data_IF_752354358200
#
_entry.id   IF_752354358200
#
_cell.length_a   1.000
_cell.length_b   1.000
_cell.length_c   1.000
_cell.angle_alpha   90.00
_cell.angle_beta   90.00
_cell.angle_gamma   90.00
#
_symmetry.space_group_name_H-M   'P 1'
#
loop_
_entity.id
_entity.type
_entity.pdbx_description
1 polymer ?
#
# COMPACT_ATOMS: atom_id res chain seq x y z
N UNK A 1 17.02 18.13 52.82
CA UNK A 1 16.53 18.11 51.05
C UNK A 1 17.89 17.49 50.33
N UNK A 2 17.85 16.49 50.33
CA UNK A 2 19.71 16.33 49.45
C UNK A 2 18.85 16.16 48.18
N UNK A 3 19.88 16.94 47.00
CA UNK A 3 19.79 16.95 45.35
C UNK A 3 19.84 15.38 44.86
N UNK A 4 19.12 14.33 44.19
CA UNK A 4 19.51 13.52 43.72
C UNK A 4 20.77 13.41 42.22
N UNK A 5 21.78 12.84 41.92
CA UNK A 5 22.40 12.92 41.04
C UNK A 5 21.84 13.16 39.56
N UNK A 6 21.92 14.45 38.57
CA UNK A 6 21.25 14.57 37.75
C UNK A 6 22.01 13.58 36.64
N UNK A 7 21.52 12.45 36.16
CA UNK A 7 22.32 11.80 35.01
C UNK A 7 22.11 12.74 33.42
N UNK A 8 22.76 12.46 33.23
CA UNK A 8 23.13 13.69 31.29
C UNK A 8 23.00 12.92 30.65
N UNK A 9 21.98 12.35 29.62
CA UNK A 9 21.62 11.73 28.81
C UNK A 9 22.70 11.96 27.43
N UNK A 10 23.23 10.66 26.87
CA UNK A 10 24.33 11.15 25.58
C UNK A 10 23.46 11.95 24.83
N UNK A 11 23.82 13.28 24.53
CA UNK A 11 23.66 13.78 23.37
C UNK A 11 23.91 12.97 21.77
N UNK A 12 23.02 12.14 21.29
CA UNK A 12 23.24 11.63 19.81
C UNK A 12 23.37 13.05 18.99
N UNK A 13 24.91 12.50 18.65
CA UNK A 13 25.82 12.68 17.35
C UNK A 13 25.32 13.64 16.63
N UNK A 14 25.73 15.42 16.63
CA UNK A 14 25.67 15.78 16.03
C UNK A 14 27.03 15.87 14.79
N UNK A 15 26.60 15.24 13.50
CA UNK A 15 27.27 15.04 12.71
C UNK A 15 27.22 16.48 11.95
N UNK A 16 28.27 17.06 12.00
CA UNK A 16 29.03 17.99 11.36
C UNK A 16 28.89 18.01 9.83
N UNK A 17 28.19 18.65 9.21
CA UNK A 17 28.36 18.80 7.82
C UNK A 17 30.13 18.94 7.51
N UNK A 18 30.91 18.39 7.03
CA UNK A 18 32.30 18.68 6.04
C UNK A 18 31.97 19.32 5.13
N UNK A 19 32.56 20.78 5.28
CA UNK A 19 32.33 21.28 3.87
C UNK A 19 33.82 21.75 3.51
N UNK A 20 33.86 20.72 2.50
CA UNK A 20 35.15 20.68 1.92
C UNK A 20 35.13 21.91 0.70
N UNK A 21 35.69 22.80 1.30
CA UNK A 21 35.99 24.39 0.05
C UNK A 21 36.78 23.66 -1.25
N UNK A 22 35.96 23.86 -2.06
CA UNK A 22 36.01 23.99 -3.74
C UNK A 22 36.44 25.39 -3.68
N UNK A 23 37.40 26.03 -3.68
CA UNK A 23 37.73 27.17 -4.37
C UNK A 23 38.12 26.52 -5.99
N UNK A 24 37.11 26.67 -6.31
CA UNK A 24 36.99 26.60 -8.26
C UNK A 24 36.92 28.17 -8.20
N UNK A 25 37.69 28.60 -9.49
CA UNK A 25 37.73 29.71 -10.22
C UNK A 25 36.74 30.41 -11.51
N UNK A 26 36.13 31.11 -11.68
CA UNK A 26 35.42 31.84 -12.78
C UNK A 26 35.05 31.36 -13.83
N UNK A 27 33.58 31.10 -13.93
CA UNK A 27 32.67 30.61 -15.21
C UNK A 27 31.99 32.21 -15.16
N UNK A 28 32.00 32.01 -16.52
CA UNK A 28 30.72 33.80 -16.68
C UNK A 28 29.36 33.42 -16.06
N UNK A 29 28.79 33.89 -15.76
CA UNK A 29 27.70 34.30 -15.21
C UNK A 29 26.71 34.39 -16.83
N UNK A 30 26.28 33.84 -17.63
CA UNK A 30 25.31 34.10 -18.88
C UNK A 30 24.04 34.60 -18.13
N UNK A 31 23.07 35.06 -19.04
CA UNK A 31 21.24 35.17 -18.11
C UNK A 31 21.02 33.61 -18.01
N UNK A 32 20.86 33.59 -16.53
CA UNK A 32 20.06 32.06 -16.30
C UNK A 32 18.28 32.30 -16.39
N UNK A 33 18.46 31.56 -17.60
CA UNK A 33 16.81 31.81 -17.69
C UNK A 33 16.36 30.67 -16.84
N UNK A 34 15.72 31.66 -15.99
CA UNK A 34 14.11 31.10 -15.05
C UNK A 34 13.43 30.24 -15.99
N UNK A 35 14.20 28.89 -16.12
CA UNK A 35 13.21 28.14 -17.25
C UNK A 35 13.71 26.73 -16.62
N UNK A 36 12.99 26.74 -15.33
CA UNK A 36 13.57 25.20 -14.90
C UNK A 36 12.89 25.73 -13.30
N UNK A 37 12.02 26.09 -12.81
CA UNK A 37 11.34 26.25 -11.92
C UNK A 37 9.85 25.25 -12.13
N UNK A 38 10.24 24.13 -13.05
CA UNK A 38 8.86 23.74 -13.58
C UNK A 38 8.74 22.46 -12.43
N UNK A 39 8.12 23.06 -11.18
CA UNK A 39 7.53 22.00 -10.17
C UNK A 39 8.07 21.45 -9.45
N UNK A 40 8.77 21.93 -8.26
CA UNK A 40 8.62 21.98 -6.97
C UNK A 40 7.12 21.92 -6.49
N UNK A 41 6.53 20.86 -7.11
CA UNK A 41 5.06 20.09 -7.10
C UNK A 41 5.09 19.91 -5.38
N UNK A 42 4.33 20.55 -4.42
CA UNK A 42 3.94 21.12 -3.50
C UNK A 42 4.43 19.21 -2.78
N UNK A 43 5.13 18.93 -1.91
CA UNK A 43 5.55 17.78 -1.35
C UNK A 43 4.04 17.22 -0.57
N UNK A 44 3.41 16.30 -1.40
CA UNK A 44 2.27 15.95 -0.84
C UNK A 44 2.71 15.25 0.28
N UNK A 45 1.41 15.03 1.98
CA UNK A 45 1.81 14.34 2.41
C UNK A 45 1.75 13.03 2.35
N UNK A 46 2.58 12.49 3.06
CA UNK A 46 2.81 10.90 3.22
C UNK A 46 1.56 10.06 3.12
N UNK A 47 0.59 10.51 3.70
CA UNK A 47 -1.32 10.10 4.24
C UNK A 47 -1.64 9.85 2.97
N UNK A 48 -1.23 11.15 1.64
CA UNK A 48 -2.16 10.84 0.29
C UNK A 48 -2.19 9.86 -0.66
N UNK A 49 -1.00 9.38 -0.34
CA UNK A 49 0.02 7.87 -0.90
C UNK A 49 -0.84 6.70 -0.83
N UNK A 50 -1.30 6.12 0.71
CA UNK A 50 -1.57 5.40 1.32
C UNK A 50 -3.48 5.57 0.72
N UNK A 51 -3.90 6.58 0.73
CA UNK A 51 -5.05 6.67 -0.31
C UNK A 51 -4.82 6.46 -1.32
N UNK A 52 -4.17 7.11 -1.93
CA UNK A 52 -4.37 6.86 -3.68
C UNK A 52 -3.38 5.38 -3.47
N UNK A 53 -2.88 4.27 -2.94
CA UNK A 53 -2.70 2.79 -2.60
C UNK A 53 -3.99 1.94 -2.35
N UNK A 54 -4.78 2.82 -1.69
CA UNK A 54 -6.37 2.00 -1.52
C UNK A 54 -7.42 2.06 -2.45
N UNK A 55 -7.46 3.73 -3.45
CA UNK A 55 -7.89 3.69 -4.19
C UNK A 55 -7.41 2.68 -5.76
N UNK A 56 -6.20 2.63 -5.87
CA UNK A 56 -6.07 1.52 -6.78
C UNK A 56 -5.95 0.25 -6.61
N UNK A 57 -5.80 0.23 -5.20
CA UNK A 57 -6.21 -1.75 -5.00
C UNK A 57 -7.47 -1.72 -5.41
N UNK A 58 -8.58 -0.67 -4.63
CA UNK A 58 -9.79 -1.21 -5.58
C UNK A 58 -10.44 -1.56 -6.75
N UNK A 59 -9.60 -0.60 -7.32
CA UNK A 59 -10.02 0.17 -9.17
C UNK A 59 -9.22 -1.21 -10.00
N UNK A 60 -8.89 -1.88 -9.24
CA UNK A 60 -8.02 -3.27 -9.98
C UNK A 60 -8.82 -4.73 -9.08
N UNK A 61 -9.12 -4.51 -7.94
CA UNK A 61 -9.86 -5.52 -7.19
C UNK A 61 -11.15 -6.03 -8.06
N UNK A 62 -11.90 -4.73 -8.05
CA UNK A 62 -13.48 -4.83 -8.45
C UNK A 62 -13.73 -5.84 -9.70
N UNK A 63 -12.99 -5.39 -10.78
CA UNK A 63 -12.50 -6.13 -11.97
C UNK A 63 -12.55 -7.20 -12.17
N UNK A 64 -11.10 -7.73 -11.31
CA UNK A 64 -10.73 -9.25 -11.13
C UNK A 64 -11.88 -9.97 -9.90
N UNK A 65 -12.53 -9.35 -8.91
CA UNK A 65 -13.66 -10.03 -7.99
C UNK A 65 -14.60 -10.37 -9.09
N UNK A 66 -14.87 -9.25 -9.94
CA UNK A 66 -15.85 -9.58 -11.09
C UNK A 66 -15.62 -10.90 -11.45
N UNK A 67 -14.91 -10.61 -12.07
CA UNK A 67 -14.05 -11.97 -13.85
C UNK A 67 -14.28 -13.00 -12.95
N UNK A 68 -13.75 -13.43 -11.34
CA UNK A 68 -13.08 -14.64 -10.27
C UNK A 68 -14.43 -14.90 -10.63
N UNK A 69 -15.53 -14.35 -10.20
CA UNK A 69 -16.54 -14.57 -9.69
C UNK A 69 -17.75 -15.45 -11.18
N UNK A 70 -17.46 -14.55 -12.32
CA UNK A 70 -18.46 -14.96 -13.49
C UNK A 70 -17.58 -16.43 -13.90
N UNK A 71 -16.06 -16.01 -13.63
CA UNK A 71 -15.81 -17.48 -14.41
C UNK A 71 -16.46 -18.80 -13.02
N UNK A 72 -15.91 -18.70 -12.09
CA UNK A 72 -16.15 -19.48 -11.06
C UNK A 72 -18.28 -20.45 -11.05
N UNK A 73 -18.59 -19.29 -11.46
CA UNK A 73 -20.21 -19.66 -12.03
C UNK A 73 -20.39 -20.29 -13.05
N UNK A 74 -19.63 -19.92 -14.19
CA UNK A 74 -19.87 -21.04 -15.45
C UNK A 74 -18.49 -22.58 -14.94
N UNK A 75 -18.11 -22.29 -14.60
CA UNK A 75 -17.56 -23.89 -14.26
C UNK A 75 -17.99 -24.54 -13.26
N UNK A 76 -18.49 -23.90 -12.43
CA UNK A 76 -19.37 -24.39 -10.85
C UNK A 76 -21.04 -25.23 -11.56
N UNK A 77 -21.45 -23.96 -12.31
CA UNK A 77 -22.97 -24.31 -12.92
C UNK A 77 -23.06 -25.53 -13.97
N UNK A 78 -21.97 -26.23 -14.15
CA UNK A 78 -21.79 -27.03 -14.89
C UNK A 78 -21.54 -28.38 -13.90
N UNK A 79 -21.10 -28.52 -13.11
CA UNK A 79 -21.65 -29.44 -12.33
C UNK A 79 -21.92 -29.58 -10.87
N UNK A 80 -23.43 -28.50 -10.95
CA UNK A 80 -23.79 -28.52 -9.59
C UNK A 80 -25.84 -28.87 -10.05
N UNK A 81 -26.02 -30.45 -9.70
CA UNK A 81 -27.18 -30.88 -9.65
C UNK A 81 -27.71 -30.49 -8.18
N UNK A 82 -28.64 -29.95 -8.07
CA UNK A 82 -29.45 -30.01 -6.84
C UNK A 82 -29.04 -28.75 -5.75
N UNK A 83 -28.28 -27.40 -6.40
CA UNK A 83 -28.93 -26.00 -5.62
C UNK A 83 -27.61 -25.81 -4.52
N UNK A 84 -27.32 -26.77 -3.68
CA UNK A 84 -26.33 -26.46 -2.77
C UNK A 84 -24.40 -26.76 -3.24
N UNK A 85 -23.94 -25.52 -3.19
CA UNK A 85 -22.54 -25.04 -3.47
C UNK A 85 -21.85 -26.03 -2.54
N UNK A 86 -20.67 -27.36 -2.50
CA UNK A 86 -20.07 -27.87 -2.05
C UNK A 86 -19.08 -27.00 -0.79
N UNK A 87 -18.82 -27.43 0.16
CA UNK A 87 -17.64 -26.40 1.10
C UNK A 87 -16.34 -26.27 0.39
N UNK A 88 -15.67 -27.35 -0.61
CA UNK A 88 -15.18 -27.37 -1.33
C UNK A 88 -15.00 -25.75 -2.25
N UNK A 89 -16.18 -26.20 -3.34
CA UNK A 89 -16.04 -24.99 -4.12
C UNK A 89 -16.51 -23.67 -3.34
N UNK A 90 -17.05 -23.27 -2.40
CA UNK A 90 -17.05 -21.99 -1.47
C UNK A 90 -15.63 -21.87 -0.87
N UNK A 91 -14.46 -22.51 -0.44
CA UNK A 91 -13.54 -22.64 0.06
C UNK A 91 -12.42 -21.86 -1.83
N UNK A 92 -13.06 -22.21 -2.56
CA UNK A 92 -12.35 -22.16 -3.65
C UNK A 92 -12.82 -20.49 -4.13
N UNK A 93 -13.82 -20.29 -3.86
CA UNK A 93 -14.26 -19.08 -4.57
C UNK A 93 -13.53 -17.68 -3.30
N UNK A 94 -13.85 -18.48 -2.02
CA UNK A 94 -13.16 -17.20 -1.17
C UNK A 94 -11.26 -16.86 -1.29
N UNK A 95 -11.02 -18.49 -1.61
CA UNK A 95 -9.57 -18.40 -2.10
C UNK A 95 -9.20 -17.40 -3.28
N UNK A 96 -9.74 -17.85 -4.40
CA UNK A 96 -10.04 -17.26 -5.56
C UNK A 96 -9.86 -15.72 -5.02
N UNK A 97 -10.93 -15.08 -4.62
CA UNK A 97 -11.39 -13.73 -4.06
C UNK A 97 -9.97 -13.20 -3.18
N UNK A 98 -9.69 -13.71 -1.88
CA UNK A 98 -8.43 -13.44 -1.23
C UNK A 98 -7.07 -13.17 -2.32
N UNK A 99 -6.63 -13.77 -3.52
CA UNK A 99 -6.19 -14.14 -3.76
C UNK A 99 -6.21 -13.07 -4.67
N UNK A 100 -7.41 -12.86 -5.34
CA UNK A 100 -7.32 -11.08 -6.52
C UNK A 100 -7.00 -10.20 -5.72
N UNK A 101 -7.68 -10.23 -4.41
CA UNK A 101 -7.45 -9.44 -3.50
C UNK A 101 -5.82 -8.31 -3.15
N UNK A 102 -5.28 -9.76 -3.23
CA UNK A 102 -3.44 -10.00 -3.14
C UNK A 102 -3.10 -8.94 -3.88
N UNK A 103 -3.16 -9.51 -5.09
CA UNK A 103 -2.79 -8.87 -6.24
C UNK A 103 -2.98 -7.48 -6.49
N UNK A 104 -4.38 -7.21 -6.11
CA UNK A 104 -4.83 -5.72 -6.68
C UNK A 104 -4.21 -4.92 -5.65
N UNK A 105 -3.62 -5.58 -4.23
CA UNK A 105 -2.75 -4.91 -3.00
C UNK A 105 -1.60 -4.89 -3.54
N UNK A 106 -1.04 -5.68 -4.35
CA UNK A 106 0.34 -5.62 -4.90
C UNK A 106 0.34 -4.90 -6.20
N UNK A 107 -0.35 -4.32 -6.94
CA UNK A 107 -0.49 -3.37 -7.98
C UNK A 107 -0.87 -2.12 -7.50
N UNK A 108 -1.94 -1.68 -6.86
CA UNK A 108 -1.68 -0.96 -5.86
C UNK A 108 -0.23 -0.46 -5.10
N UNK A 109 0.08 -1.18 -4.46
CA UNK A 109 1.54 -1.05 -3.77
C UNK A 109 2.74 -0.28 -5.03
N UNK A 110 2.56 -1.52 -6.22
CA UNK A 110 4.03 -0.81 -7.20
C UNK A 110 3.35 0.65 -7.44
N UNK A 111 2.06 0.86 -7.78
CA UNK A 111 1.94 2.11 -8.51
C UNK A 111 2.32 3.46 -7.06
N UNK A 112 2.07 3.32 -6.06
CA UNK A 112 2.85 3.86 -4.54
C UNK A 112 3.82 3.55 -4.56
N UNK A 113 4.88 2.58 -4.94
CA UNK A 113 5.95 2.52 -4.29
C UNK A 113 6.85 3.16 -6.26
N UNK A 114 6.33 3.59 -7.40
CA UNK A 114 7.06 3.86 -8.58
C UNK A 114 6.82 5.62 -8.45
N UNK A 115 5.46 5.93 -8.41
CA UNK A 115 5.18 7.15 -7.99
C UNK A 115 4.99 8.36 -7.38
N UNK A 116 5.66 7.42 -5.74
CA UNK A 116 5.07 8.22 -4.33
C UNK A 116 5.96 9.28 -4.21
N UNK A 117 6.68 9.49 -5.04
CA UNK A 117 8.20 10.71 -4.20
C UNK A 117 9.28 9.81 -3.17
N UNK A 118 8.82 10.51 -2.18
CA UNK A 118 9.19 10.38 -0.71
C UNK A 118 8.56 9.13 -0.14
N UNK A 119 7.05 9.00 -0.74
CA UNK A 119 6.46 7.76 -0.28
C UNK A 119 7.15 6.61 -0.51
N UNK A 120 7.31 5.37 0.50
CA UNK A 120 8.07 4.24 0.27
C UNK A 120 6.88 3.01 1.01
N UNK A 121 7.65 2.30 1.30
CA UNK A 121 7.21 0.75 1.63
C UNK A 121 5.81 1.06 2.59
N UNK A 122 6.08 1.76 3.76
CA UNK A 122 5.50 2.21 4.50
C UNK A 122 3.69 2.78 4.19
N UNK A 123 4.05 3.81 3.45
CA UNK A 123 2.51 4.14 2.56
C UNK A 123 1.57 3.21 1.86
N UNK A 124 2.17 2.22 1.12
CA UNK A 124 2.43 1.22 0.51
C UNK A 124 1.67 0.42 1.34
N UNK A 125 2.27 -0.50 2.31
CA UNK A 125 1.45 -1.05 3.39
C UNK A 125 -0.24 -0.84 3.76
N UNK A 126 0.26 0.71 4.72
CA UNK A 126 -0.86 1.57 4.87
C UNK A 126 -2.23 1.29 3.76
N UNK A 127 -1.35 1.52 2.69
CA UNK A 127 -2.72 1.91 1.62
C UNK A 127 -3.54 0.10 1.27
N UNK A 128 -2.44 -0.91 1.43
CA UNK A 128 -3.03 -2.13 1.22
C UNK A 128 -4.08 -2.93 2.93
N UNK A 129 -3.59 -2.36 3.65
CA UNK A 129 -3.87 -2.44 5.25
C UNK A 129 -5.86 -1.66 5.29
N UNK A 130 -5.71 -0.03 4.82
CA UNK A 130 -6.90 1.00 4.80
C UNK A 130 -8.26 -0.08 3.86
N UNK A 131 -7.30 -0.74 2.36
CA UNK A 131 -8.41 -1.43 1.16
C UNK A 131 -8.84 -2.36 1.56
N UNK A 132 -8.25 -3.32 2.65
CA UNK A 132 -9.03 -4.24 3.62
C UNK A 132 -10.09 -3.98 4.63
N UNK A 133 -9.61 -3.46 4.87
CA UNK A 133 -10.35 -2.01 6.55
C UNK A 133 -11.98 -1.57 5.69
N UNK A 134 -11.66 -1.28 4.66
CA UNK A 134 -12.65 -0.67 3.42
C UNK A 134 -13.80 -1.84 3.31
N UNK A 135 -12.81 -2.79 2.48
CA UNK A 135 -13.63 -4.04 1.76
C UNK A 135 -14.58 -4.80 3.49
N UNK A 136 -13.99 -4.79 4.03
CA UNK A 136 -14.21 -5.46 5.53
C UNK A 136 -15.73 -4.48 5.52
N UNK A 137 -15.41 -3.59 6.14
CA UNK A 137 -16.49 -2.23 6.00
C UNK A 137 -18.02 -2.54 5.36
N UNK A 138 -17.67 -2.30 4.18
CA UNK A 138 -18.61 -2.82 2.86
C UNK A 138 -19.21 -4.27 3.36
N UNK A 139 -18.09 -5.45 3.47
CA UNK A 139 -19.02 -6.96 3.51
C UNK A 139 -19.73 -6.49 4.90
N UNK A 140 -19.71 -5.55 6.36
CA UNK A 140 -20.65 -5.62 7.24
C UNK A 140 -21.82 -5.04 7.23
N UNK A 141 -21.28 -4.15 6.55
CA UNK A 141 -22.98 -3.33 5.52
C UNK A 141 -23.51 -4.14 4.73
N UNK A 142 -23.02 -5.00 4.03
CA UNK A 142 -23.92 -6.16 3.17
C UNK A 142 -24.83 -6.92 4.20
N UNK A 143 -24.73 -7.35 5.67
CA UNK A 143 -25.19 -7.72 6.76
C UNK A 143 -24.78 -9.03 6.65
N UNK A 144 -23.49 -9.59 6.30
CA UNK A 144 -22.87 -10.77 6.42
C UNK A 144 -23.20 -10.87 7.99
N UNK A 145 -23.76 -12.70 8.21
CA UNK A 145 -24.21 -12.66 9.73
C UNK A 145 -22.92 -13.34 10.10
N UNK A 146 -21.79 -13.10 10.51
CA UNK A 146 -20.67 -13.94 11.66
C UNK A 146 -20.58 -13.28 12.86
N UNK A 147 -20.22 -13.86 14.09
CA UNK A 147 -19.81 -13.20 15.43
C UNK A 147 -18.91 -12.03 15.04
N UNK A 148 -18.62 -11.49 16.16
CA UNK A 148 -17.87 -10.37 15.87
C UNK A 148 -16.50 -10.82 16.13
N UNK A 149 -16.18 -12.10 16.73
CA UNK A 149 -14.83 -12.64 16.98
C UNK A 149 -14.41 -12.60 15.54
N UNK A 150 -15.19 -13.49 14.71
CA UNK A 150 -15.04 -14.20 13.61
C UNK A 150 -14.53 -12.44 12.35
N UNK A 151 -15.31 -11.85 12.38
CA UNK A 151 -15.28 -10.75 11.80
C UNK A 151 -14.01 -9.92 12.40
N UNK A 152 -13.44 -9.88 13.49
CA UNK A 152 -12.39 -9.18 13.88
C UNK A 152 -11.38 -10.08 13.26
N UNK A 153 -11.14 -11.10 13.39
CA UNK A 153 -10.05 -12.59 12.91
C UNK A 153 -9.86 -11.69 11.61
N UNK A 154 -11.15 -12.07 10.62
CA UNK A 154 -11.24 -11.68 9.29
C UNK A 154 -10.73 -10.56 9.18
N UNK A 155 -11.34 -9.61 9.66
CA UNK A 155 -10.01 -8.10 9.16
C UNK A 155 -8.69 -8.40 9.80
N UNK A 156 -7.87 -9.39 10.55
CA UNK A 156 -6.75 -9.10 10.63
C UNK A 156 -5.78 -9.79 9.41
N UNK A 157 -6.35 -11.07 9.39
CA UNK A 157 -6.11 -11.75 7.94
C UNK A 157 -6.15 -11.07 7.02
N UNK A 158 -7.10 -10.31 6.38
CA UNK A 158 -6.90 -9.17 5.14
C UNK A 158 -6.35 -8.39 5.03
N UNK A 159 -6.40 -7.31 6.63
CA UNK A 159 -4.98 -6.29 6.58
C UNK A 159 -3.54 -7.08 6.59
N UNK A 160 -3.44 -7.89 7.23
CA UNK A 160 -2.10 -8.87 7.03
C UNK A 160 -2.18 -9.04 5.69
N UNK A 161 -2.73 -9.48 4.91
CA UNK A 161 -2.42 -9.81 3.09
C UNK A 161 -2.50 -8.89 2.64
N UNK A 162 -3.33 -8.05 2.71
CA UNK A 162 -3.72 -6.89 1.75
C UNK A 162 -1.91 -5.73 2.07
N UNK A 163 -1.96 -5.81 3.21
CA UNK A 163 -0.37 -4.61 3.59
C UNK A 163 0.87 -5.59 2.84
N UNK A 164 0.58 -6.68 3.42
CA UNK A 164 1.60 -7.79 2.88
C UNK A 164 2.10 -7.63 1.50
N UNK A 165 0.84 -7.71 0.54
CA UNK A 165 1.29 -7.83 -0.71
C UNK A 165 1.75 -6.52 -1.44
N UNK A 166 0.78 -5.00 -0.65
CA UNK A 166 1.09 -4.03 -0.58
C UNK A 166 2.63 -3.60 -1.06
N UNK A 167 3.22 -4.42 0.23
CA UNK A 167 4.66 -4.38 0.32
C UNK A 167 5.17 -4.55 -0.45
N UNK A 168 5.37 -5.66 -0.48
CA UNK A 168 6.05 -6.42 -1.35
C UNK A 168 5.97 -5.66 -2.99
N UNK A 169 4.85 -4.84 -3.31
CA UNK A 169 4.31 -4.52 -4.71
C UNK A 169 5.34 -3.09 -4.38
N UNK A 170 5.13 -2.22 -3.57
CA UNK A 170 5.74 -0.96 -3.13
C UNK A 170 7.39 -1.03 -3.36
N UNK A 171 7.70 -2.10 -2.94
CA UNK A 171 9.25 -2.68 -2.80
C UNK A 171 9.75 -2.71 -4.21
N UNK A 172 8.75 -3.66 -5.38
CA UNK A 172 9.09 -3.90 -6.59
C UNK A 172 9.47 -2.44 -6.98
N UNK A 173 7.95 -1.75 -6.95
CA UNK A 173 7.97 0.22 -7.77
C UNK A 173 9.08 0.33 -7.39
N UNK A 174 9.76 0.96 -6.17
CA UNK A 174 11.09 1.34 -6.14
C UNK A 174 12.19 0.87 -6.44
N UNK A 175 12.10 -0.25 -6.96
CA UNK A 175 13.35 -0.94 -7.94
C UNK A 175 13.21 -0.35 -9.54
N UNK A 176 12.01 -0.60 -9.90
CA UNK A 176 11.91 0.05 -11.37
C UNK A 176 11.64 1.53 -11.30
N UNK A 177 11.77 1.88 -10.34
CA UNK A 177 12.21 3.68 -10.61
C UNK A 177 13.69 4.13 -11.70
N UNK A 178 12.77 4.99 -12.42
CA UNK A 178 13.98 5.26 -13.13
C UNK A 178 15.04 6.54 -12.25
N UNK A 179 16.56 5.89 -12.62
CA UNK A 179 17.44 6.72 -11.95
C UNK A 179 17.65 8.04 -13.05
N UNK A 180 17.01 8.89 -12.43
CA UNK A 180 17.10 10.13 -12.83
C UNK A 180 18.74 10.68 -12.35
#
# INVERSE_FOLDING_TARGET
MTEGPKRRLPIVGSDAPRRTASLGAGGSRGPQTTEGEEAEGEERPPWHWAVFGMVATFAVWLPLAAGTHALLQRVLLLGVVGGELPARAQAVMVGANALAFALAAAAGGLLVGRYGGRAGRREATAGGALAAGMAWTLAVLQGASAGVVVWGLLLVVMASLGGGAARLGGWLGLRCRPRG
#
